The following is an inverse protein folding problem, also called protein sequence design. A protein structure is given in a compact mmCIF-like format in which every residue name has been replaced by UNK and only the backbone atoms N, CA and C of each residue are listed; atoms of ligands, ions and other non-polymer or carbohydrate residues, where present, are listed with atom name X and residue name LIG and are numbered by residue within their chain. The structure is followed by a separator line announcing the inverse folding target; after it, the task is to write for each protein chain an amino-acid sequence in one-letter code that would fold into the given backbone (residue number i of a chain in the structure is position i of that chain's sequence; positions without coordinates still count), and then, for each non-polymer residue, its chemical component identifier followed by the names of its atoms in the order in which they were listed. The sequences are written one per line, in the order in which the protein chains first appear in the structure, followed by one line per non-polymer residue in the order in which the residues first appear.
data_IF_765276454945
#
_entry.id   IF_765276454945
#
_cell.length_a   1.000
_cell.length_b   1.000
_cell.length_c   1.000
_cell.angle_alpha   90.00
_cell.angle_beta   90.00
_cell.angle_gamma   90.00
#
_symmetry.space_group_name_H-M   'P 1'
#
loop_
_entity.id
_entity.type
_entity.pdbx_description
1 polymer ?
#
# COMPACT_ATOMS: atom_id res chain seq x y z
N UNK A 1 5.15 -15.61 51.68
CA UNK A 1 4.49 -15.19 50.40
C UNK A 1 3.57 -14.13 50.25
N UNK A 2 2.94 -13.82 51.02
CA UNK A 2 1.83 -12.71 51.77
C UNK A 2 2.24 -10.86 51.70
N UNK A 3 3.71 -11.07 51.87
CA UNK A 3 4.30 -9.63 51.96
C UNK A 3 5.01 -9.46 50.71
N UNK A 4 5.05 -9.91 49.79
CA UNK A 4 5.98 -9.73 48.02
C UNK A 4 4.50 -9.25 47.23
N UNK A 5 3.49 -9.87 47.30
CA UNK A 5 2.25 -9.17 47.01
C UNK A 5 2.39 -7.70 46.92
N UNK A 6 2.34 -7.54 47.67
CA UNK A 6 1.89 -5.73 47.67
C UNK A 6 3.18 -5.32 47.23
N UNK A 7 4.36 -5.50 46.92
CA UNK A 7 5.69 -4.27 46.24
C UNK A 7 5.33 -4.83 44.83
N UNK A 8 4.25 -5.90 44.15
CA UNK A 8 4.28 -6.37 42.74
C UNK A 8 2.90 -5.32 42.78
N UNK A 9 1.83 -5.32 43.28
CA UNK A 9 0.43 -4.06 43.12
C UNK A 9 0.91 -3.12 43.07
N UNK A 10 2.59 -2.56 43.79
CA UNK A 10 2.43 -1.51 43.86
C UNK A 10 3.30 -0.51 42.01
N UNK A 11 4.24 -1.85 41.81
CA UNK A 11 4.87 -1.36 40.49
C UNK A 11 4.01 -1.55 39.21
N UNK A 12 3.00 -2.49 39.48
CA UNK A 12 2.06 -2.20 38.32
C UNK A 12 0.96 -1.05 38.31
N UNK A 13 1.19 -0.46 39.09
CA UNK A 13 0.09 0.41 39.09
C UNK A 13 1.13 2.15 38.61
N UNK A 14 2.42 2.03 38.78
CA UNK A 14 3.37 3.08 38.20
C UNK A 14 3.29 2.76 36.91
N UNK A 15 3.37 1.57 35.84
CA UNK A 15 3.28 1.49 34.53
C UNK A 15 2.44 2.18 33.43
N UNK A 16 1.53 2.95 33.99
CA UNK A 16 0.00 3.17 33.57
C UNK A 16 -0.08 4.26 33.00
N UNK A 17 1.09 5.14 33.35
CA UNK A 17 0.83 6.73 33.06
C UNK A 17 1.64 6.98 31.94
N UNK A 18 2.50 6.30 31.14
CA UNK A 18 3.10 6.32 29.81
C UNK A 18 2.90 5.76 28.86
N UNK A 19 1.33 5.36 28.37
CA UNK A 19 0.80 5.27 26.86
C UNK A 19 1.04 6.51 26.29
N UNK A 20 2.14 6.64 25.65
CA UNK A 20 1.34 8.20 24.32
C UNK A 20 -0.01 7.41 24.12
N UNK A 21 -0.73 8.80 24.08
CA UNK A 21 -1.64 8.83 23.47
C UNK A 21 -1.58 8.72 22.30
N UNK A 22 -1.47 8.02 21.21
CA UNK A 22 -1.78 8.23 20.07
C UNK A 22 -2.32 8.39 19.86
N UNK A 23 -1.74 10.11 19.57
CA UNK A 23 -2.73 11.10 18.77
C UNK A 23 -2.58 10.90 17.25
N UNK A 24 -3.90 10.51 16.81
CA UNK A 24 -4.13 10.24 15.70
C UNK A 24 -3.60 11.60 14.84
N UNK A 25 -2.49 11.84 14.34
CA UNK A 25 -2.05 12.99 13.76
C UNK A 25 -2.72 12.86 12.90
N UNK A 26 -3.85 14.46 12.50
CA UNK A 26 -4.37 14.77 11.66
C UNK A 26 -3.50 14.41 10.54
N UNK A 27 -3.47 13.55 9.64
CA UNK A 27 -2.79 13.35 8.39
C UNK A 27 -3.34 14.67 7.45
N UNK A 28 -3.37 15.94 7.93
CA UNK A 28 -3.25 16.95 7.23
C UNK A 28 -2.51 16.55 5.69
N UNK A 29 -3.51 16.86 4.54
CA UNK A 29 -3.21 16.59 3.54
C UNK A 29 -2.11 17.65 2.64
N UNK A 30 -0.55 17.07 2.82
CA UNK A 30 0.29 17.75 2.81
C UNK A 30 0.15 17.00 1.22
N UNK A 31 -0.15 18.02 0.68
CA UNK A 31 -0.43 18.09 -0.90
C UNK A 31 0.90 18.19 -1.79
N UNK A 32 1.32 16.39 -1.48
CA UNK A 32 2.95 16.39 -2.18
C UNK A 32 3.03 16.58 -3.78
N UNK A 33 3.30 17.60 -4.50
CA UNK A 33 3.04 17.85 -5.58
C UNK A 33 4.20 16.68 -6.71
N UNK A 34 3.49 15.61 -7.10
CA UNK A 34 3.96 14.65 -7.53
C UNK A 34 4.96 15.27 -9.30
N UNK A 35 4.15 16.12 -9.30
CA UNK A 35 4.92 16.53 -10.70
C UNK A 35 6.09 17.35 -10.69
N UNK A 36 6.06 17.59 -9.64
CA UNK A 36 8.11 18.61 -9.24
C UNK A 36 9.30 17.48 -8.65
N UNK A 37 8.61 15.91 -8.51
CA UNK A 37 9.47 14.86 -8.23
C UNK A 37 10.20 14.11 -9.24
N UNK A 38 11.39 14.64 -9.03
CA UNK A 38 12.46 13.65 -10.16
C UNK A 38 13.39 12.71 -9.45
N UNK A 39 13.02 11.14 -9.65
CA UNK A 39 14.35 10.22 -8.83
C UNK A 39 15.30 10.60 -9.90
N UNK A 40 16.17 10.07 -8.76
CA UNK A 40 17.77 9.58 -9.17
C UNK A 40 17.72 8.23 -10.19
N UNK A 41 18.52 7.78 -10.74
CA UNK A 41 18.69 6.59 -11.91
C UNK A 41 18.67 5.36 -10.65
N UNK A 42 19.91 5.80 -9.30
CA UNK A 42 19.75 4.37 -8.69
C UNK A 42 18.17 4.25 -8.35
N UNK A 43 17.37 4.82 -7.73
CA UNK A 43 16.46 4.95 -7.09
C UNK A 43 15.14 4.11 -8.29
N UNK A 44 15.41 4.91 -9.26
CA UNK A 44 14.45 4.13 -10.56
C UNK A 44 14.83 2.62 -10.57
N UNK A 45 16.18 2.34 -10.47
CA UNK A 45 16.42 1.35 -11.14
C UNK A 45 15.87 -0.02 -9.61
N UNK A 46 16.05 0.62 -8.79
CA UNK A 46 15.37 -0.15 -7.46
C UNK A 46 13.80 0.06 -7.13
N UNK A 47 13.40 0.74 -7.98
CA UNK A 47 11.83 0.54 -8.00
C UNK A 47 11.44 -0.21 -9.31
N UNK A 48 12.35 -0.28 -10.21
CA UNK A 48 11.95 -1.22 -11.54
C UNK A 48 12.48 -2.72 -11.11
N UNK A 49 13.18 -3.17 -10.18
CA UNK A 49 13.38 -4.27 -9.80
C UNK A 49 12.19 -4.61 -9.17
N UNK A 50 11.66 -3.71 -8.11
CA UNK A 50 10.64 -4.21 -7.45
C UNK A 50 8.88 -4.30 -8.26
N UNK A 51 9.11 -3.40 -9.25
CA UNK A 51 7.90 -3.51 -10.10
C UNK A 51 7.76 -4.93 -10.70
N UNK A 52 9.39 -5.20 -11.16
CA UNK A 52 9.44 -6.72 -11.76
C UNK A 52 9.38 -7.75 -10.83
N UNK A 53 8.98 -7.96 -9.85
CA UNK A 53 8.63 -8.72 -8.71
C UNK A 53 7.48 -8.87 -8.77
N UNK A 54 7.21 -7.56 -8.52
CA UNK A 54 5.38 -7.85 -8.33
C UNK A 54 4.80 -8.24 -9.88
N UNK A 55 5.10 -7.83 -10.99
CA UNK A 55 4.68 -8.56 -11.80
C UNK A 55 4.32 -9.58 -12.54
N UNK A 56 5.72 -10.14 -12.08
CA UNK A 56 6.02 -11.98 -11.43
C UNK A 56 5.13 -12.67 -10.79
N UNK A 57 5.17 -11.83 -9.43
CA UNK A 57 4.34 -12.52 -8.73
C UNK A 57 2.52 -12.24 -8.88
N UNK A 58 2.30 -11.27 -9.50
CA UNK A 58 0.88 -11.08 -9.88
C UNK A 58 0.52 -12.51 -11.17
N UNK A 59 1.49 -12.39 -11.97
CA UNK A 59 1.42 -13.41 -12.92
C UNK A 59 0.93 -14.77 -12.98
N UNK A 60 1.75 -14.98 -11.71
CA UNK A 60 1.97 -16.64 -11.05
C UNK A 60 0.37 -16.46 -10.57
N UNK A 61 -0.19 -15.51 -9.55
CA UNK A 61 -1.27 -15.78 -8.99
C UNK A 61 -2.02 -15.48 -9.99
N UNK A 62 -2.22 -14.59 -11.26
CA UNK A 62 -2.97 -14.74 -12.18
C UNK A 62 -3.37 -16.84 -12.50
N UNK A 63 -2.02 -17.02 -12.72
CA UNK A 63 -2.07 -18.44 -13.61
C UNK A 63 -2.26 -19.83 -12.22
N UNK A 64 -2.35 -19.40 -10.90
CA UNK A 64 -3.48 -19.94 -10.12
C UNK A 64 -4.80 -19.58 -10.17
N UNK A 65 -5.39 -18.44 -10.31
CA UNK A 65 -6.75 -18.48 -10.33
C UNK A 65 -7.25 -18.97 -11.71
N UNK A 66 -6.49 -19.22 -12.60
CA UNK A 66 -7.37 -20.02 -13.94
C UNK A 66 -6.83 -21.60 -13.55
N UNK A 67 -5.54 -21.99 -12.97
CA UNK A 67 -6.02 -23.95 -12.27
C UNK A 67 -6.96 -24.13 -11.39
N UNK A 68 -7.42 -23.07 -10.93
CA UNK A 68 -8.07 -23.06 -9.63
C UNK A 68 -9.61 -23.01 -10.10
N UNK A 69 -10.08 -22.80 -11.54
CA UNK A 69 -11.29 -22.20 -12.09
C UNK A 69 -11.73 -21.26 -11.62
N UNK A 70 -11.03 -20.45 -10.87
CA UNK A 70 -11.81 -18.77 -10.57
C UNK A 70 -11.84 -17.90 -11.82
N UNK A 71 -10.54 -18.45 -12.51
CA UNK A 71 -10.89 -17.29 -14.11
C UNK A 71 -10.39 -17.84 -15.32
N UNK A 72 -11.40 -17.44 -16.05
CA UNK A 72 -11.60 -17.90 -17.42
C UNK A 72 -9.71 -17.71 -18.36
N UNK A 73 -9.17 -18.46 -19.15
CA UNK A 73 -7.82 -18.22 -19.49
C UNK A 73 -8.06 -16.58 -20.29
N UNK A 74 -9.18 -16.77 -20.94
CA UNK A 74 -9.53 -15.25 -22.10
C UNK A 74 -9.20 -14.21 -21.08
N UNK A 75 -9.75 -13.76 -19.68
CA UNK A 75 -9.69 -13.02 -18.47
C UNK A 75 -8.67 -13.08 -18.35
N UNK A 76 -7.97 -14.01 -17.94
CA UNK A 76 -6.16 -13.95 -17.44
C UNK A 76 -5.38 -13.04 -18.55
N UNK A 77 -5.62 -13.47 -19.93
CA UNK A 77 -5.17 -12.74 -20.93
C UNK A 77 -5.02 -11.12 -20.78
N UNK A 78 -6.41 -11.02 -20.78
CA UNK A 78 -6.63 -9.53 -20.43
C UNK A 78 -5.95 -9.19 -19.29
N UNK A 79 -5.97 -9.53 -18.45
CA UNK A 79 -5.40 -8.96 -16.81
C UNK A 79 -3.74 -9.24 -17.09
N UNK A 80 -3.60 -9.92 -17.97
CA UNK A 80 -1.55 -9.80 -17.92
C UNK A 80 -1.69 -8.34 -19.33
N UNK A 81 -2.18 -8.35 -20.19
CA UNK A 81 -2.28 -6.75 -21.06
C UNK A 81 -2.29 -5.62 -20.16
N UNK A 82 -3.14 -5.57 -19.14
CA UNK A 82 -3.52 -4.47 -18.80
C UNK A 82 -1.88 -4.50 -17.58
N UNK A 83 -1.77 -5.64 -16.66
CA UNK A 83 0.10 -5.27 -16.33
C UNK A 83 0.85 -4.78 -17.16
N UNK A 84 1.00 -5.24 -17.77
CA UNK A 84 2.41 -5.25 -19.04
C UNK A 84 2.45 -3.64 -19.21
N UNK A 85 0.49 -3.24 -19.89
CA UNK A 85 0.54 -1.77 -19.76
C UNK A 85 0.96 -0.97 -18.40
N UNK A 86 0.49 -1.08 -17.88
CA UNK A 86 0.86 -0.62 -16.68
C UNK A 86 2.35 -0.93 -16.07
N UNK A 87 3.36 -1.75 -16.07
CA UNK A 87 4.63 -1.42 -16.28
C UNK A 87 5.15 -0.27 -17.21
N UNK A 88 4.78 -0.29 -18.80
CA UNK A 88 4.84 0.29 -19.49
C UNK A 88 4.82 2.11 -18.97
N UNK A 89 4.02 2.06 -18.80
CA UNK A 89 3.50 3.41 -17.77
C UNK A 89 4.26 3.90 -16.55
N UNK A 90 5.05 2.82 -15.91
CA UNK A 90 5.86 3.27 -14.89
C UNK A 90 7.29 3.72 -15.26
N UNK A 91 7.49 2.86 -16.50
CA UNK A 91 8.61 3.42 -17.24
C UNK A 91 8.66 4.71 -17.71
N UNK A 92 7.34 5.46 -18.05
CA UNK A 92 7.11 6.31 -18.96
C UNK A 92 7.39 7.41 -17.88
N UNK A 93 6.95 7.45 -16.71
CA UNK A 93 6.96 7.82 -15.45
C UNK A 93 8.49 8.09 -15.16
N UNK A 94 9.08 7.16 -15.40
CA UNK A 94 10.31 7.77 -14.25
C UNK A 94 10.19 6.75 -12.89
N UNK A 95 8.63 6.03 -12.90
CA UNK A 95 8.26 5.51 -11.23
C UNK A 95 7.90 6.30 -10.55
N UNK A 96 7.22 7.72 -10.87
CA UNK A 96 6.30 8.56 -10.20
C UNK A 96 4.96 8.39 -10.06
N UNK A 97 4.11 7.59 -9.33
CA UNK A 97 2.41 7.24 -9.24
C UNK A 97 1.90 8.33 -9.67
N UNK A 98 0.88 8.52 -10.68
CA UNK A 98 -0.01 9.66 -10.94
C UNK A 98 -1.30 9.40 -10.45
N UNK A 99 -1.15 9.88 -8.83
CA UNK A 99 -2.27 9.65 -7.95
C UNK A 99 -3.18 11.30 -8.08
N UNK A 100 -3.46 11.73 -9.41
CA UNK A 100 -4.74 12.64 -9.50
C UNK A 100 -5.79 12.19 -9.06
N UNK A 101 -6.48 13.06 -8.13
CA UNK A 101 -6.76 13.21 -6.75
C UNK A 101 -8.57 12.89 -7.19
N UNK A 102 -8.96 11.66 -7.51
CA UNK A 102 -9.99 11.13 -7.50
C UNK A 102 -10.82 11.47 -6.42
N UNK A 103 -11.32 12.52 -6.05
CA UNK A 103 -12.89 12.88 -5.17
C UNK A 103 -13.75 11.86 -6.05
N UNK A 104 -14.07 10.73 -5.51
CA UNK A 104 -15.44 10.13 -6.14
C UNK A 104 -16.07 11.09 -5.80
N UNK A 105 -16.99 12.15 -6.49
CA UNK A 105 -18.37 12.62 -6.32
C UNK A 105 -18.83 11.83 -5.88
N UNK A 106 -19.52 11.08 -4.72
CA UNK A 106 -20.89 10.47 -4.40
C UNK A 106 -21.74 11.54 -4.95
N UNK A 107 -22.31 11.11 -6.10
CA UNK A 107 -24.28 11.90 -6.44
C UNK A 107 -24.86 11.36 -5.18
N UNK A 108 -25.04 12.02 -4.39
CA UNK A 108 -26.13 11.76 -3.60
C UNK A 108 -27.53 11.95 -3.98
N UNK A 109 -27.87 10.98 -4.53
CA UNK A 109 -29.29 10.45 -5.43
C UNK A 109 -30.19 11.08 -3.99
N UNK A 110 -30.57 12.39 -4.19
CA UNK A 110 -31.79 12.56 -3.10
C UNK A 110 -32.99 12.01 -4.09
N UNK A 111 -33.73 11.28 -3.41
CA UNK A 111 -35.15 10.52 -3.53
C UNK A 111 -36.41 11.61 -3.62
#
# INVERSE_FOLDING_TARGET
MKKWIAVYAAFMLALGLSAPYASAEDHGDTEVNLEDIELSQAQQQELEALHNEMFQLHEQLVNKYVEFGVLSEEKAKKKMEHLEKHQEKLKENGYVPYWKDKRHKHKDEEE
#
